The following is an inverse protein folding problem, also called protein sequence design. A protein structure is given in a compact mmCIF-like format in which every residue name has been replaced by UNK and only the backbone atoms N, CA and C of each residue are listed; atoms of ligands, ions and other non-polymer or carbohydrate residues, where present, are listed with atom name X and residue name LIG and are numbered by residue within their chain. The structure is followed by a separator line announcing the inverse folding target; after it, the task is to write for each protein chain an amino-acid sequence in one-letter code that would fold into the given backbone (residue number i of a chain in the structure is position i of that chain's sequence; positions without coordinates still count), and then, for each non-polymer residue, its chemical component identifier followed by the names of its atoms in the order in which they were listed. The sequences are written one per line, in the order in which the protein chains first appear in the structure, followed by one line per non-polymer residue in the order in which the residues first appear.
data_IF_025978192795
#
_entry.id   IF_025978192795
#
_cell.length_a   1.000
_cell.length_b   1.000
_cell.length_c   1.000
_cell.angle_alpha   90.00
_cell.angle_beta   90.00
_cell.angle_gamma   90.00
#
_symmetry.space_group_name_H-M   'P 1'
#
loop_
_entity.id
_entity.type
_entity.pdbx_description
1 polymer ?
#
# COMPACT_ATOMS: atom_id res chain seq x y z
N UNK A 1 -48.40 -18.79 5.03
CA UNK A 1 -47.28 -18.47 3.98
C UNK A 1 -46.95 -19.03 3.05
N UNK A 2 -46.50 -18.85 2.02
CA UNK A 2 -45.88 -19.67 1.04
C UNK A 2 -44.51 -19.77 1.13
N UNK A 3 -44.26 -20.87 0.14
CA UNK A 3 -43.28 -21.40 0.30
C UNK A 3 -42.40 -20.51 0.50
N UNK A 4 -41.65 -19.69 -0.18
CA UNK A 4 -40.49 -18.26 -0.46
C UNK A 4 -40.42 -17.28 1.48
N UNK A 5 -41.72 -17.57 1.32
CA UNK A 5 -41.79 -16.66 3.05
C UNK A 5 -41.42 -17.64 4.01
N UNK A 6 -41.67 -19.11 4.16
CA UNK A 6 -41.54 -20.40 5.02
C UNK A 6 -39.35 -20.45 4.51
N UNK A 7 -38.94 -20.46 3.78
CA UNK A 7 -37.73 -20.47 3.12
C UNK A 7 -36.75 -19.65 3.89
N UNK A 8 -37.49 -18.18 3.39
CA UNK A 8 -36.98 -16.84 4.65
C UNK A 8 -36.79 -16.68 5.77
N UNK A 9 -37.88 -17.34 6.81
CA UNK A 9 -38.23 -17.49 7.99
C UNK A 9 -37.12 -18.55 8.18
N UNK A 10 -37.24 -20.02 7.57
CA UNK A 10 -35.96 -20.55 7.81
C UNK A 10 -34.33 -19.89 8.04
N UNK A 11 -33.80 -19.40 7.37
CA UNK A 11 -32.48 -18.16 7.33
C UNK A 11 -32.57 -17.32 7.77
N UNK A 12 -33.58 -16.81 8.51
CA UNK A 12 -33.32 -15.68 9.50
C UNK A 12 -33.43 -16.45 11.00
N UNK A 13 -33.94 -17.73 11.07
CA UNK A 13 -33.62 -18.35 11.80
C UNK A 13 -32.09 -18.83 12.45
N UNK A 14 -32.05 -19.55 11.30
CA UNK A 14 -30.63 -19.88 10.98
C UNK A 14 -29.16 -18.79 11.23
N UNK A 15 -29.32 -17.72 10.60
CA UNK A 15 -28.26 -16.54 10.75
C UNK A 15 -28.69 -15.67 12.28
N UNK A 16 -30.13 -15.88 13.05
CA UNK A 16 -29.69 -16.17 14.30
C UNK A 16 -28.91 -16.37 15.01
N UNK A 17 -28.88 -17.71 14.59
CA UNK A 17 -27.47 -18.66 15.23
C UNK A 17 -26.51 -18.57 14.85
N UNK A 18 -26.25 -17.91 13.95
CA UNK A 18 -24.53 -17.77 12.85
C UNK A 18 -23.74 -16.43 14.05
N UNK A 19 -24.96 -15.68 14.31
CA UNK A 19 -24.76 -14.52 14.79
C UNK A 19 -23.86 -14.71 16.67
N UNK A 20 -24.93 -15.68 17.06
CA UNK A 20 -24.44 -15.86 18.67
C UNK A 20 -23.14 -16.90 18.24
N UNK A 21 -23.33 -17.90 17.71
CA UNK A 21 -21.97 -18.76 17.13
C UNK A 21 -20.58 -18.01 16.66
N UNK A 22 -20.87 -16.57 15.99
CA UNK A 22 -19.85 -15.78 15.79
C UNK A 22 -19.35 -15.09 16.86
N UNK A 23 -19.67 -14.36 17.54
CA UNK A 23 -19.58 -13.87 18.96
C UNK A 23 -18.57 -14.81 19.83
N UNK A 24 -19.14 -15.87 20.16
CA UNK A 24 -18.62 -16.83 20.71
C UNK A 24 -17.23 -17.16 20.19
N UNK A 25 -17.10 -17.54 18.60
CA UNK A 25 -15.45 -17.50 18.36
C UNK A 25 -15.11 -16.53 18.32
N UNK A 26 -15.09 -15.40 18.23
CA UNK A 26 -14.43 -13.91 18.37
C UNK A 26 -13.90 -13.78 19.92
N UNK A 27 -14.49 -14.52 21.13
CA UNK A 27 -14.58 -14.48 22.34
C UNK A 27 -12.99 -15.31 22.88
N UNK A 28 -13.30 -16.82 22.00
CA UNK A 28 -12.19 -17.32 21.77
C UNK A 28 -10.72 -16.88 20.80
N UNK A 29 -10.95 -15.78 19.92
CA UNK A 29 -10.28 -15.64 18.80
C UNK A 29 -9.07 -14.61 20.16
N UNK A 30 -10.21 -13.32 20.66
CA UNK A 30 -8.91 -13.29 21.81
C UNK A 30 -8.28 -13.50 22.69
N UNK A 31 -8.80 -14.66 23.05
CA UNK A 31 -7.92 -15.66 24.02
C UNK A 31 -6.44 -15.90 23.47
N UNK A 32 -6.82 -16.35 21.96
CA UNK A 32 -5.60 -16.72 21.46
C UNK A 32 -4.79 -15.31 21.08
N UNK A 33 -5.04 -14.57 20.74
CA UNK A 33 -4.18 -12.77 20.82
C UNK A 33 -4.04 -13.01 22.02
N UNK A 34 -4.32 -12.81 23.13
CA UNK A 34 -3.87 -12.63 24.26
C UNK A 34 -2.85 -13.83 24.58
N UNK A 35 -2.84 -14.43 24.26
CA UNK A 35 -1.89 -15.58 24.44
C UNK A 35 -0.90 -15.44 23.51
N UNK A 36 -0.53 -15.15 22.39
CA UNK A 36 0.15 -15.40 21.10
C UNK A 36 0.52 -13.73 21.24
N UNK A 37 0.43 -12.50 22.04
CA UNK A 37 1.24 -11.73 22.53
C UNK A 37 2.00 -11.96 23.88
N UNK A 38 1.58 -12.87 24.88
CA UNK A 38 2.37 -12.90 25.38
C UNK A 38 3.87 -13.76 25.53
N UNK A 39 3.44 -14.51 24.26
CA UNK A 39 4.79 -15.56 23.87
C UNK A 39 5.25 -14.96 22.69
N UNK A 40 4.71 -13.42 22.19
CA UNK A 40 5.83 -12.99 20.88
C UNK A 40 4.88 -13.72 19.93
N UNK A 41 4.36 -14.30 19.31
CA UNK A 41 4.02 -15.17 18.44
C UNK A 41 2.97 -14.78 17.20
N UNK A 42 3.44 -14.74 16.04
CA UNK A 42 3.04 -14.04 14.72
C UNK A 42 1.14 -14.26 14.91
N UNK A 43 0.64 -13.18 14.38
CA UNK A 43 -1.25 -13.37 14.10
C UNK A 43 -1.50 -14.48 13.22
N UNK A 44 -0.40 -14.38 12.12
CA UNK A 44 -0.28 -15.09 10.97
C UNK A 44 0.42 -16.30 10.81
N UNK A 45 -0.56 -17.76 10.88
CA UNK A 45 0.14 -19.16 10.80
C UNK A 45 -0.16 -20.12 9.44
N UNK A 46 0.63 -19.74 8.52
CA UNK A 46 0.60 -20.51 7.71
C UNK A 46 0.03 -22.14 7.20
N UNK A 47 0.38 -22.91 7.79
CA UNK A 47 0.47 -23.93 8.43
C UNK A 47 -1.15 -24.74 9.04
N UNK A 48 -1.30 -23.47 10.31
CA UNK A 48 -2.28 -23.84 10.67
C UNK A 48 -3.75 -23.36 10.13
N UNK A 49 -3.45 -21.86 9.14
CA UNK A 49 -4.88 -21.54 7.77
C UNK A 49 -5.07 -23.07 7.41
N UNK A 50 -4.60 -23.53 7.11
CA UNK A 50 -4.30 -24.60 5.75
C UNK A 50 -4.96 -26.00 6.20
N UNK A 51 -4.63 -25.95 7.31
CA UNK A 51 -5.23 -27.71 8.27
C UNK A 51 -6.52 -27.48 8.51
N UNK A 52 -6.92 -25.77 9.13
CA UNK A 52 -8.28 -25.34 9.26
C UNK A 52 -9.04 -25.36 8.04
N UNK A 53 -8.60 -25.14 6.81
CA UNK A 53 -9.86 -25.32 5.74
C UNK A 53 -10.10 -26.46 5.15
N UNK A 54 -9.26 -27.52 5.31
CA UNK A 54 -9.15 -28.91 5.15
C UNK A 54 -10.16 -29.45 5.78
N UNK A 55 -10.03 -29.43 7.49
CA UNK A 55 -10.77 -29.65 8.37
C UNK A 55 -12.22 -29.28 8.08
N UNK A 56 -12.96 -28.24 7.96
CA UNK A 56 -13.36 -27.36 7.87
C UNK A 56 -14.56 -27.71 6.43
N UNK A 57 -13.77 -28.43 5.36
CA UNK A 57 -14.47 -29.01 4.68
C UNK A 57 -15.12 -30.28 4.48
N UNK A 58 -14.04 -30.91 5.50
CA UNK A 58 -14.42 -32.13 5.85
C UNK A 58 -15.61 -32.35 6.55
N UNK A 59 -15.88 -31.57 7.73
CA UNK A 59 -17.47 -31.35 8.23
C UNK A 59 -19.01 -31.11 7.02
N UNK A 60 -18.62 -30.85 6.01
CA UNK A 60 -19.62 -30.25 5.12
C UNK A 60 -19.82 -31.88 4.27
N UNK A 61 -21.31 -32.29 4.32
CA UNK A 61 -21.77 -33.64 3.60
C UNK A 61 -21.80 -33.56 2.25
N UNK A 62 -22.47 -32.35 2.10
CA UNK A 62 -22.38 -32.50 0.62
C UNK A 62 -21.46 -31.62 0.06
N UNK A 63 -20.74 -32.75 -1.08
CA UNK A 63 -19.75 -32.43 -1.89
C UNK A 63 -19.84 -31.13 -2.65
N UNK A 64 -20.89 -30.78 -3.35
CA UNK A 64 -21.17 -29.48 -4.01
C UNK A 64 -20.94 -27.67 -3.35
N UNK A 65 -21.40 -28.19 -1.52
CA UNK A 65 -21.39 -27.03 -0.60
C UNK A 65 -19.81 -27.05 -0.41
N UNK A 66 -18.81 -27.74 -0.53
CA UNK A 66 -17.12 -27.89 0.16
C UNK A 66 -16.73 -26.46 -0.27
N UNK A 67 -16.61 -26.59 -1.13
CA UNK A 67 -15.60 -25.07 -1.92
C UNK A 67 -16.42 -23.67 -1.24
N UNK A 68 -17.68 -23.75 -1.18
CA UNK A 68 -18.11 -22.63 -0.94
C UNK A 68 -17.78 -22.58 1.06
N UNK A 69 -17.86 -23.51 1.80
CA UNK A 69 -17.62 -23.33 3.09
C UNK A 69 -15.91 -23.13 3.27
N UNK A 70 -15.35 -23.48 2.15
CA UNK A 70 -13.80 -23.20 2.37
C UNK A 70 -13.68 -21.78 2.50
N UNK A 71 -14.11 -21.30 1.12
CA UNK A 71 -14.29 -19.62 1.66
C UNK A 71 -15.26 -19.00 2.49
N UNK A 72 -16.24 -19.49 2.96
CA UNK A 72 -17.17 -18.87 3.92
C UNK A 72 -15.46 -19.07 5.23
N UNK A 73 -15.25 -20.44 5.24
CA UNK A 73 -14.30 -20.54 6.72
C UNK A 73 -13.00 -19.48 6.65
N UNK A 74 -12.58 -19.08 5.15
CA UNK A 74 -11.79 -17.95 4.89
C UNK A 74 -12.01 -16.70 5.61
N UNK A 75 -12.76 -16.12 4.44
CA UNK A 75 -13.25 -15.25 5.19
C UNK A 75 -13.29 -14.84 6.57
N UNK A 76 -14.02 -16.06 7.34
CA UNK A 76 -14.08 -16.05 9.11
C UNK A 76 -12.71 -16.36 9.81
N UNK A 77 -11.95 -16.69 9.05
CA UNK A 77 -10.35 -16.37 9.26
C UNK A 77 -9.63 -15.20 9.23
N UNK A 78 -10.11 -14.51 8.27
CA UNK A 78 -9.84 -12.87 7.78
C UNK A 78 -10.43 -11.95 8.35
N UNK A 79 -11.44 -11.96 9.12
CA UNK A 79 -11.85 -11.17 10.08
C UNK A 79 -11.58 -11.49 11.49
N UNK A 80 -11.21 -12.64 11.67
CA UNK A 80 -10.52 -12.91 12.69
C UNK A 80 -9.43 -12.33 13.14
N UNK A 81 -8.80 -12.52 12.20
CA UNK A 81 -7.40 -11.96 12.15
C UNK A 81 -7.21 -10.39 11.91
N UNK A 82 -8.30 -9.42 11.26
CA UNK A 82 -8.10 -8.03 11.39
C UNK A 82 -8.79 -7.98 12.87
N UNK A 83 -9.74 -8.23 13.00
CA UNK A 83 -10.28 -8.16 14.86
C UNK A 83 -8.95 -8.55 16.12
N UNK A 84 -8.17 -9.28 15.78
CA UNK A 84 -7.39 -9.81 16.52
C UNK A 84 -5.90 -8.78 16.85
N UNK A 85 -5.91 -8.13 15.24
CA UNK A 85 -4.92 -6.82 14.71
C UNK A 85 -5.11 -5.80 15.55
N UNK A 86 -6.53 -5.38 15.68
CA UNK A 86 -7.07 -4.33 16.63
C UNK A 86 -7.05 -4.28 17.61
N UNK A 87 -7.46 -5.78 18.73
CA UNK A 87 -7.06 -6.19 19.84
C UNK A 87 -5.41 -5.66 20.74
N UNK A 88 -4.56 -6.30 19.72
CA UNK A 88 -3.40 -6.10 19.44
C UNK A 88 -2.58 -4.82 19.53
N UNK A 89 -3.49 -4.16 19.16
CA UNK A 89 -2.96 -2.42 18.68
C UNK A 89 -2.22 -2.54 17.43
N UNK A 90 -2.26 -3.43 16.88
CA UNK A 90 -1.08 -4.10 15.73
C UNK A 90 -2.08 -3.71 14.33
N UNK A 91 -3.12 -2.58 14.53
CA UNK A 91 -3.93 -2.21 13.42
C UNK A 91 -3.67 -1.00 13.09
N UNK A 92 -2.16 -0.53 13.20
CA UNK A 92 -2.21 1.24 12.91
C UNK A 92 -0.94 1.01 11.87
N UNK A 93 -1.67 1.91 10.41
CA UNK A 93 -0.67 2.21 9.60
C UNK A 93 -0.66 3.64 9.23
N UNK A 94 0.98 3.77 9.03
CA UNK A 94 1.39 4.98 9.04
C UNK A 94 1.27 5.43 7.59
N UNK A 95 1.23 6.65 7.54
CA UNK A 95 1.52 7.50 6.19
C UNK A 95 2.08 8.85 6.23
N UNK A 96 2.47 9.73 5.54
CA UNK A 96 2.82 10.81 5.32
C UNK A 96 1.26 11.48 4.61
N UNK A 97 1.40 12.77 5.29
CA UNK A 97 1.04 13.99 4.89
C UNK A 97 -0.72 13.89 5.53
N UNK A 98 -1.55 14.33 5.14
CA UNK A 98 -2.58 15.15 5.74
C UNK A 98 -3.70 13.61 5.23
N UNK A 99 -5.00 13.87 5.90
CA UNK A 99 -6.08 13.09 5.26
C UNK A 99 -6.46 13.44 4.10
N UNK A 100 -6.80 12.26 3.33
CA UNK A 100 -7.47 13.04 1.44
C UNK A 100 -5.79 12.95 0.55
N UNK A 101 -4.87 12.79 1.25
CA UNK A 101 -3.77 12.91 0.43
C UNK A 101 -3.39 11.66 -0.12
N UNK A 102 -2.42 11.40 -1.23
CA UNK A 102 -2.76 10.43 -1.93
C UNK A 102 -1.70 9.17 -1.41
N UNK A 103 -1.19 9.42 -0.65
CA UNK A 103 -0.50 8.21 0.41
C UNK A 103 -1.99 7.71 1.61
N UNK A 104 -2.74 8.24 2.00
CA UNK A 104 -3.73 8.41 2.73
C UNK A 104 -4.79 6.96 2.23
N UNK A 105 -4.76 7.71 0.59
CA UNK A 105 -5.81 7.35 -0.59
C UNK A 105 -5.18 5.80 -0.85
N UNK A 106 -4.03 5.21 -0.52
CA UNK A 106 -2.99 3.98 -0.99
C UNK A 106 -3.26 3.34 0.34
N UNK A 107 -3.48 3.82 1.28
CA UNK A 107 -3.30 3.03 2.86
C UNK A 107 -4.66 2.56 3.07
N UNK A 108 -5.77 3.82 2.62
CA UNK A 108 -7.47 3.37 2.61
C UNK A 108 -7.66 2.34 1.76
N UNK A 109 -7.14 2.02 0.32
CA UNK A 109 -7.44 0.63 -0.56
C UNK A 109 -6.66 -0.43 -0.24
N UNK A 110 -6.05 -0.55 0.11
CA UNK A 110 -4.71 -1.66 1.61
C UNK A 110 -5.64 -2.32 2.21
N UNK A 111 -5.81 -1.37 3.46
CA UNK A 111 -5.82 -1.30 4.62
C UNK A 111 -7.46 -0.57 5.42
N UNK A 112 -8.49 -0.85 4.30
CA UNK A 112 -9.55 -0.40 4.88
C UNK A 112 -10.03 -0.17 6.13
N UNK A 113 -10.05 -1.00 7.31
CA UNK A 113 -10.06 -1.15 8.42
C UNK A 113 -8.84 -0.75 9.25
N UNK A 114 -7.82 -0.18 8.86
CA UNK A 114 -6.91 -0.30 9.85
C UNK A 114 -6.81 2.11 10.56
N UNK A 115 -6.40 1.64 11.49
CA UNK A 115 -6.37 3.01 11.92
C UNK A 115 -5.05 3.89 11.40
N UNK A 116 -5.43 4.87 10.36
CA UNK A 116 -4.79 5.29 9.60
C UNK A 116 -4.18 6.95 10.44
N UNK A 117 -2.44 6.36 10.62
CA UNK A 117 -1.80 7.43 11.42
C UNK A 117 -0.97 8.35 10.44
N UNK A 118 -1.28 9.49 10.28
CA UNK A 118 -0.39 10.45 9.72
C UNK A 118 0.65 11.17 10.16
N UNK A 119 1.88 11.08 9.45
CA UNK A 119 2.95 11.74 9.89
C UNK A 119 3.91 12.83 8.78
N UNK A 120 4.61 13.93 9.32
CA UNK A 120 5.20 15.15 8.53
C UNK A 120 5.57 14.67 7.43
N UNK A 121 6.54 13.70 7.75
CA UNK A 121 7.72 13.05 7.21
C UNK A 121 8.06 11.44 6.46
N UNK A 122 8.34 11.20 5.66
CA UNK A 122 8.81 9.80 5.35
C UNK A 122 9.73 8.95 6.08
N UNK A 123 10.26 9.76 6.94
CA UNK A 123 11.61 9.59 8.29
C UNK A 123 10.56 9.31 9.17
N UNK A 124 9.83 10.38 9.43
CA UNK A 124 9.03 9.75 10.68
C UNK A 124 7.76 8.34 10.54
N UNK A 125 7.53 8.22 9.22
CA UNK A 125 6.02 6.82 9.19
C UNK A 125 7.45 5.55 9.37
N UNK A 126 8.99 5.38 8.69
CA UNK A 126 9.64 4.62 8.56
C UNK A 126 10.14 4.34 9.89
N UNK A 127 10.34 5.22 10.90
CA UNK A 127 10.85 5.25 12.47
C UNK A 127 9.35 4.53 13.21
N UNK A 128 8.19 5.05 12.66
CA UNK A 128 7.26 4.48 13.60
C UNK A 128 6.79 3.38 13.71
N UNK A 129 7.36 2.65 12.05
CA UNK A 129 7.11 1.64 11.82
C UNK A 129 8.15 0.53 12.62
N UNK A 130 9.46 0.97 12.27
CA UNK A 130 10.50 -0.04 12.96
C UNK A 130 10.76 -0.13 14.85
N UNK A 131 10.29 1.35 15.07
CA UNK A 131 9.56 1.40 16.38
C UNK A 131 8.65 0.84 16.80
N UNK A 132 7.75 -0.02 16.14
CA UNK A 132 5.93 -0.85 16.56
C UNK A 132 5.11 0.45 16.58
N UNK A 133 4.84 1.96 16.20
CA UNK A 133 4.03 2.32 16.60
C UNK A 133 2.91 2.55 15.62
N UNK A 134 3.52 1.89 14.38
CA UNK A 134 2.50 1.59 13.44
C UNK A 134 3.06 -0.41 12.79
N UNK A 135 1.92 -1.08 12.46
CA UNK A 135 2.67 -2.22 11.72
C UNK A 135 2.54 -1.95 10.40
N UNK A 136 2.07 -1.17 9.79
CA UNK A 136 2.81 -1.05 8.55
C UNK A 136 2.94 0.90 8.08
N UNK A 137 4.05 0.58 7.05
CA UNK A 137 3.71 2.17 6.91
C UNK A 137 3.64 2.27 5.22
N UNK A 138 2.86 2.91 4.55
CA UNK A 138 2.30 3.27 2.85
C UNK A 138 3.07 4.60 2.04
N UNK A 139 4.00 4.49 1.76
CA UNK A 139 4.70 5.69 1.18
C UNK A 139 4.71 5.37 -0.55
N UNK A 140 4.90 6.34 -1.00
CA UNK A 140 5.64 6.45 -2.57
C UNK A 140 6.57 5.96 -2.84
N UNK A 141 7.33 5.39 -3.54
CA UNK A 141 8.03 5.00 -4.10
C UNK A 141 8.34 5.14 -5.60
N UNK A 142 7.52 5.28 -6.89
CA UNK A 142 7.53 5.81 -7.76
C UNK A 142 5.77 6.12 -8.56
N UNK A 143 6.59 7.18 -9.26
CA UNK A 143 5.43 7.90 -10.50
C UNK A 143 5.68 7.68 -11.92
N UNK A 144 5.01 7.59 -12.62
CA UNK A 144 5.21 7.08 -14.12
C UNK A 144 4.99 8.25 -15.29
N UNK A 145 5.28 9.48 -14.19
CA UNK A 145 5.73 10.94 -15.33
C UNK A 145 6.76 11.62 -14.40
N UNK A 146 7.17 11.55 -13.24
CA UNK A 146 7.55 11.95 -12.27
C UNK A 146 8.78 11.47 -12.00
N UNK A 147 8.98 10.08 -12.20
CA UNK A 147 10.07 9.02 -11.96
C UNK A 147 10.09 8.81 -10.54
N UNK A 148 11.47 8.68 -9.98
CA UNK A 148 11.08 8.29 -8.30
C UNK A 148 11.92 9.08 -7.78
N UNK A 149 10.68 8.35 -6.34
CA UNK A 149 11.05 8.74 -5.08
C UNK A 149 12.33 8.91 -4.27
N UNK A 150 13.33 9.18 -5.03
CA UNK A 150 14.55 8.65 -4.15
C UNK A 150 15.01 9.10 -3.04
N UNK A 151 14.42 9.69 -1.91
CA UNK A 151 14.53 9.65 -0.82
C UNK A 151 13.83 8.84 0.18
N UNK A 152 12.75 8.00 -0.63
CA UNK A 152 11.98 6.72 0.03
C UNK A 152 12.93 5.62 0.04
N UNK A 153 13.59 5.53 -1.14
CA UNK A 153 14.85 4.41 -1.33
C UNK A 153 15.69 4.57 -0.38
N UNK A 154 16.43 5.92 -0.51
CA UNK A 154 17.39 5.94 0.80
C UNK A 154 17.37 5.74 2.03
N UNK A 155 15.61 5.96 2.53
CA UNK A 155 15.61 5.55 3.81
C UNK A 155 15.10 3.79 3.85
N UNK A 156 14.89 3.42 2.77
CA UNK A 156 14.41 1.78 2.74
C UNK A 156 16.22 1.28 2.64
N UNK A 157 16.95 1.93 2.28
CA UNK A 157 18.63 1.50 2.46
C UNK A 157 18.95 2.19 4.04
N UNK A 158 18.34 3.02 4.78
CA UNK A 158 19.30 3.65 6.09
C UNK A 158 18.45 2.42 7.05
N UNK A 159 16.99 1.93 6.68
CA UNK A 159 16.14 1.01 7.81
C UNK A 159 16.47 -0.31 7.62
N UNK A 160 17.57 -1.07 7.87
CA UNK A 160 18.04 -2.12 7.24
C UNK A 160 16.52 -3.46 8.38
N UNK A 161 15.95 -2.88 9.00
CA UNK A 161 15.23 -4.46 9.93
C UNK A 161 14.22 -3.92 9.37
N UNK A 162 13.38 -3.13 8.29
CA UNK A 162 12.35 -2.90 7.67
C UNK A 162 12.34 -3.57 6.12
N UNK A 163 11.24 -4.06 5.78
CA UNK A 163 10.64 -5.21 4.68
C UNK A 163 10.09 -4.22 3.89
N UNK A 164 9.94 -4.34 2.30
CA UNK A 164 8.96 -3.89 1.46
C UNK A 164 7.67 -5.23 1.74
N UNK A 165 6.78 -5.25 1.57
CA UNK A 165 6.00 -6.88 2.05
C UNK A 165 4.83 -6.44 0.62
N UNK A 166 4.75 -4.99 0.22
CA UNK A 166 3.55 -5.30 -0.59
C UNK A 166 3.56 -3.77 -1.79
N UNK A 167 3.14 -3.99 -3.13
CA UNK A 167 3.04 -2.93 -4.05
C UNK A 167 1.65 -2.49 -4.10
N UNK A 168 1.48 -0.87 -4.00
CA UNK A 168 0.08 -0.66 -4.84
C UNK A 168 0.39 0.28 -5.99
N UNK A 169 -0.42 0.00 -6.91
CA UNK A 169 -0.21 0.99 -8.05
C UNK A 169 -1.26 1.77 -8.26
N UNK A 170 -1.31 2.84 -7.11
CA UNK A 170 -2.61 4.18 -7.69
C UNK A 170 -2.45 4.83 -9.31
N UNK A 171 -3.71 4.61 -10.10
CA UNK A 171 -4.45 5.82 -10.85
C UNK A 171 -4.26 6.92 -10.16
N UNK A 172 -3.22 8.18 -10.80
CA UNK A 172 -3.73 9.59 -10.07
C UNK A 172 -4.62 10.60 -11.22
N UNK A 173 -5.51 10.71 -10.54
CA UNK A 173 -6.56 11.55 -11.45
C UNK A 173 -6.94 12.93 -10.77
N UNK A 174 -6.36 14.16 -11.38
CA UNK A 174 -6.52 15.37 -10.74
C UNK A 174 -7.98 15.88 -11.53
N UNK A 175 -8.80 16.26 -10.60
CA UNK A 175 -10.00 16.99 -11.07
C UNK A 175 -10.25 18.15 -10.11
N UNK A 176 -10.73 19.45 -11.15
CA UNK A 176 -11.59 20.46 -10.65
C UNK A 176 -12.14 20.31 -9.75
N UNK A 177 -11.95 20.82 -8.14
CA UNK A 177 -12.70 20.68 -6.79
C UNK A 177 -13.37 22.33 -6.68
N UNK A 178 -14.45 22.44 -6.53
CA UNK A 178 -15.52 23.47 -6.10
C UNK A 178 -16.09 23.58 -4.68
N UNK A 179 -16.68 24.45 -4.30
CA UNK A 179 -17.82 24.03 -3.47
C UNK A 179 -19.13 23.89 -4.02
N UNK A 180 -20.01 22.90 -3.47
CA UNK A 180 -21.20 22.67 -4.00
C UNK A 180 -21.81 23.96 -4.89
N UNK A 181 -22.12 24.12 -6.41
CA UNK A 181 -23.25 24.92 -6.81
C UNK A 181 -22.70 25.90 -7.66
N UNK A 182 -21.11 25.55 -7.63
CA UNK A 182 -19.88 26.73 -7.70
C UNK A 182 -20.23 26.18 -9.49
N UNK A 183 -20.24 27.51 -10.48
CA UNK A 183 -19.96 27.33 -11.98
C UNK A 183 -19.08 27.98 -12.61
N UNK A 184 -18.15 26.90 -14.01
CA UNK A 184 -16.53 26.91 -14.33
C UNK A 184 -16.39 29.24 -13.96
N UNK A 185 -17.25 29.66 -14.44
CA UNK A 185 -16.65 31.21 -14.35
C UNK A 185 -16.68 32.21 -13.93
N UNK A 186 -17.52 31.59 -12.46
CA UNK A 186 -16.80 32.15 -11.24
C UNK A 186 -15.28 32.10 -10.53
N UNK A 187 -14.95 31.00 -11.03
CA UNK A 187 -13.77 30.76 -10.71
C UNK A 187 -12.87 31.54 -11.09
N UNK A 188 -12.18 31.89 -10.16
CA UNK A 188 -10.71 33.01 -10.38
C UNK A 188 -9.50 32.92 -10.31
N UNK A 189 -9.35 31.78 -9.20
CA UNK A 189 -8.21 31.03 -8.44
C UNK A 189 -8.06 29.95 -8.49
N UNK A 190 -6.57 28.86 -8.76
CA UNK A 190 -6.90 27.52 -8.37
C UNK A 190 -5.67 27.36 -7.42
N UNK A 191 -6.19 26.42 -6.66
CA UNK A 191 -4.95 25.76 -5.79
C UNK A 191 -4.39 24.58 -6.06
N UNK A 192 -3.11 23.98 -4.94
CA UNK A 192 -3.07 22.29 -5.45
C UNK A 192 -1.54 22.12 -5.09
N UNK A 193 -0.98 21.45 -5.35
CA UNK A 193 0.45 20.81 -5.30
C UNK A 193 0.81 21.34 -6.62
N UNK A 194 2.39 21.86 -6.53
CA UNK A 194 2.66 21.95 -7.63
C UNK A 194 3.11 20.88 -8.93
N UNK A 195 3.29 19.34 -8.19
CA UNK A 195 3.03 18.84 -9.42
C UNK A 195 1.90 19.01 -10.11
N UNK A 196 0.70 18.86 -9.62
CA UNK A 196 -0.97 18.50 -10.12
C UNK A 196 -1.24 19.90 -10.55
N UNK A 197 -0.22 21.13 -10.57
CA UNK A 197 -0.79 22.48 -11.16
C UNK A 197 -0.11 22.18 -12.54
N UNK A 198 1.24 21.29 -12.66
CA UNK A 198 1.77 21.07 -13.90
C UNK A 198 1.51 20.31 -14.86
N UNK A 199 0.79 19.24 -14.19
CA UNK A 199 -0.48 17.77 -14.47
C UNK A 199 -1.29 18.62 -15.47
N UNK A 200 -2.43 19.69 -15.16
CA UNK A 200 -3.31 20.11 -15.17
C UNK A 200 -2.76 21.27 -16.35
N UNK A 201 -2.07 21.88 -16.41
CA UNK A 201 -1.53 23.16 -17.38
C UNK A 201 -2.35 23.21 -18.52
N UNK A 202 -2.31 22.44 -19.07
CA UNK A 202 -3.40 22.67 -20.73
C UNK A 202 -4.95 23.15 -20.37
N UNK A 203 -5.10 22.10 -19.27
CA UNK A 203 -6.79 22.89 -18.66
C UNK A 203 -6.95 24.62 -18.07
N UNK A 204 -5.80 24.50 -17.43
CA UNK A 204 -5.56 25.70 -16.42
C UNK A 204 -4.92 26.92 -17.83
N UNK A 205 -4.64 26.67 -18.54
CA UNK A 205 -4.18 27.68 -19.59
C UNK A 205 -5.42 27.68 -20.56
N UNK A 206 -6.19 26.62 -21.09
CA UNK A 206 -7.26 26.78 -21.98
C UNK A 206 -8.05 27.67 -21.25
N UNK A 207 -8.64 28.06 -19.88
CA UNK A 207 -9.98 28.49 -19.17
C UNK A 207 -8.99 30.11 -18.31
N UNK A 208 -7.69 30.02 -18.40
CA UNK A 208 -7.09 31.04 -17.82
C UNK A 208 -6.78 31.42 -16.14
N UNK A 209 -6.99 30.10 -15.65
CA UNK A 209 -7.53 30.19 -14.16
C UNK A 209 -5.76 30.31 -13.54
N UNK A 210 -5.13 31.33 -12.75
CA UNK A 210 -4.25 31.45 -12.11
C UNK A 210 -4.13 30.23 -11.09
N UNK A 211 -3.13 29.78 -10.89
CA UNK A 211 -2.57 28.81 -9.79
C UNK A 211 -2.05 28.85 -8.88
N UNK A 212 -2.05 28.64 -7.74
CA UNK A 212 -1.61 28.83 -6.58
C UNK A 212 -0.77 27.59 -5.97
N UNK A 213 0.52 27.21 -6.08
CA UNK A 213 1.28 25.99 -5.20
C UNK A 213 0.89 25.80 -3.62
N UNK A 214 0.52 24.93 -3.42
CA UNK A 214 0.52 24.44 -1.68
C UNK A 214 1.10 23.31 -1.66
N UNK A 215 1.32 22.52 -0.37
CA UNK A 215 2.09 21.33 0.31
C UNK A 215 1.84 20.37 -0.36
N UNK A 216 0.34 20.35 -0.46
CA UNK A 216 -0.17 19.06 -1.00
C UNK A 216 -1.59 19.43 -1.77
N UNK A 217 -1.80 18.41 -2.59
CA UNK A 217 -3.49 18.62 -3.11
C UNK A 217 -4.50 18.47 -2.02
N UNK A 218 -4.74 17.84 -0.90
CA UNK A 218 -5.53 17.63 0.28
C UNK A 218 -5.67 18.92 0.78
N UNK A 219 -4.38 20.00 0.72
CA UNK A 219 -4.73 20.76 2.19
C UNK A 219 -4.73 21.90 1.05
N UNK A 220 -4.99 22.27 -0.28
CA UNK A 220 -5.48 22.88 -1.38
C UNK A 220 -7.04 22.54 -0.98
N UNK A 221 -7.25 21.82 -1.80
CA UNK A 221 -8.89 21.48 -1.29
C UNK A 221 -9.68 21.50 0.30
N UNK A 222 -8.85 21.03 1.34
CA UNK A 222 -9.54 22.08 2.80
C UNK A 222 -9.47 23.28 2.53
N UNK A 223 -8.17 23.88 2.08
CA UNK A 223 -8.71 25.78 1.93
C UNK A 223 -9.37 25.86 1.18
N UNK A 224 -9.82 25.48 0.42
CA UNK A 224 -11.07 26.09 -0.24
C UNK A 224 -12.28 25.40 0.13
N UNK A 225 -12.35 24.15 1.04
CA UNK A 225 -14.09 23.87 1.50
C UNK A 225 -14.17 25.19 2.54
N UNK A 226 -12.96 25.40 3.37
CA UNK A 226 -13.03 26.15 4.64
C UNK A 226 -13.22 27.70 4.27
N UNK A 227 -12.57 28.25 3.10
CA UNK A 227 -12.66 29.48 2.61
C UNK A 227 -13.87 30.10 2.63
N UNK A 228 -15.10 29.24 2.30
CA UNK A 228 -16.42 29.40 1.60
C UNK A 228 -16.63 30.47 0.76
N UNK A 229 -15.40 30.48 -0.72
CA UNK A 229 -15.65 31.53 -1.06
C UNK A 229 -15.72 30.46 -1.96
N UNK A 230 -16.59 30.58 -3.33
CA UNK A 230 -16.95 30.34 -4.67
C UNK A 230 -15.97 30.50 -5.67
N UNK A 231 -15.35 31.56 -5.82
CA UNK A 231 -14.39 32.31 -6.65
C UNK A 231 -12.98 31.26 -6.54
N UNK A 232 -13.18 30.40 -5.64
CA UNK A 232 -11.79 29.36 -5.55
C UNK A 232 -12.05 28.00 -6.01
N UNK A 233 -11.11 27.30 -6.50
CA UNK A 233 -11.17 25.94 -7.05
C UNK A 233 -9.42 25.03 -6.33
N UNK A 234 -9.22 24.03 -6.16
CA UNK A 234 -8.83 23.07 -5.76
C UNK A 234 -8.64 22.16 -6.71
N UNK A 235 -7.59 21.67 -7.01
CA UNK A 235 -7.11 20.45 -8.33
C UNK A 235 -6.80 19.53 -7.24
N UNK A 236 -7.19 18.26 -6.77
CA UNK A 236 -7.28 16.98 -6.16
C UNK A 236 -8.17 15.87 -6.76
N UNK A 237 -7.91 14.96 -5.83
CA UNK A 237 -8.66 13.12 -6.48
C UNK A 237 -10.00 13.62 -5.80
N UNK A 238 -11.05 12.87 -6.07
CA UNK A 238 -12.34 12.72 -5.80
C UNK A 238 -12.45 11.88 -4.64
N UNK A 239 -11.51 11.59 -4.06
CA UNK A 239 -11.85 11.03 -2.76
C UNK A 239 -11.74 12.43 -1.58
N UNK A 240 -10.95 13.02 -2.27
CA UNK A 240 -10.75 14.66 -1.32
C UNK A 240 -11.91 15.32 -1.63
N UNK A 241 -12.44 15.44 -2.60
CA UNK A 241 -13.49 15.96 -2.80
C UNK A 241 -15.15 15.43 -1.79
N UNK A 242 -14.82 14.02 -1.50
CA UNK A 242 -15.83 13.82 -0.76
C UNK A 242 -15.28 13.86 0.44
N UNK A 243 -14.47 13.81 0.89
CA UNK A 243 -13.62 14.07 2.34
C UNK A 243 -13.70 15.53 3.06
N UNK A 244 -13.79 16.30 1.93
CA UNK A 244 -14.10 17.94 2.49
C UNK A 244 -15.53 18.38 2.02
N UNK A 245 -16.54 17.51 1.62
CA UNK A 245 -17.90 18.33 1.00
C UNK A 245 -17.66 18.99 -0.39
N UNK A 246 -16.85 19.18 -0.96
CA UNK A 246 -16.26 19.97 -2.16
C UNK A 246 -17.06 19.17 -3.25
N UNK A 247 -17.42 19.95 -4.64
CA UNK A 247 -17.66 19.00 -5.96
C UNK A 247 -17.25 18.68 -6.91
N UNK A 248 -17.10 17.96 -7.19
CA UNK A 248 -16.15 17.89 -8.81
C UNK A 248 -16.90 18.09 -9.85
N UNK A 249 -16.29 19.70 -10.13
CA UNK A 249 -17.08 20.70 -10.76
C UNK A 249 -16.26 19.39 -12.13
N UNK A 250 -14.92 19.39 -12.95
CA UNK A 250 -14.80 18.77 -13.89
C UNK A 250 -13.71 17.86 -13.63
N UNK A 251 -14.09 16.46 -13.95
CA UNK A 251 -12.92 15.42 -13.55
C UNK A 251 -12.04 15.36 -14.82
N UNK A 252 -10.92 14.68 -14.58
CA UNK A 252 -9.66 14.26 -15.20
C UNK A 252 -8.81 15.07 -16.12
N UNK A 253 -8.95 16.47 -15.33
CA UNK A 253 -8.27 17.61 -15.87
C UNK A 253 -6.62 17.58 -16.22
N UNK A 254 -6.18 16.44 -15.75
CA UNK A 254 -4.79 16.15 -16.10
C UNK A 254 -4.36 15.95 -17.57
N UNK A 255 -3.24 16.30 -18.12
CA UNK A 255 -3.00 16.00 -19.74
C UNK A 255 -2.63 14.78 -19.80
N UNK A 256 -2.15 13.71 -18.93
CA UNK A 256 -2.16 12.90 -19.38
C UNK A 256 -2.93 11.70 -18.73
N UNK A 257 -3.72 11.00 -19.20
CA UNK A 257 -4.62 9.96 -18.28
C UNK A 257 -4.00 8.76 -17.32
N UNK A 258 -2.67 8.14 -17.75
CA UNK A 258 -2.10 7.42 -17.62
C UNK A 258 -1.08 7.83 -16.51
N UNK A 259 -1.51 8.51 -15.57
CA UNK A 259 -0.75 8.99 -14.23
C UNK A 259 -0.55 7.76 -13.05
N UNK A 260 0.18 7.47 -12.68
CA UNK A 260 0.31 6.43 -11.95
C UNK A 260 1.38 6.56 -10.93
N UNK A 261 1.20 6.64 -9.46
CA UNK A 261 2.05 6.55 -8.34
C UNK A 261 2.07 4.75 -7.79
N UNK A 262 3.43 4.58 -7.85
CA UNK A 262 3.47 3.01 -6.89
C UNK A 262 3.60 3.91 -5.70
N UNK A 263 3.08 2.81 -4.92
CA UNK A 263 3.06 2.82 -3.32
C UNK A 263 4.18 1.87 -2.84
N UNK A 264 5.11 1.71 -2.01
CA UNK A 264 5.51 0.56 -1.22
C UNK A 264 4.63 0.15 0.15
N UNK A 265 4.47 -0.71 0.64
CA UNK A 265 4.12 -1.33 1.96
C UNK A 265 5.02 -1.60 3.01
N UNK A 266 5.68 -1.11 4.16
CA UNK A 266 6.76 -0.86 5.01
C UNK A 266 6.39 -2.30 6.28
N UNK A 267 6.78 -3.24 6.42
CA UNK A 267 6.52 -3.71 7.75
C UNK A 267 8.15 -3.95 8.23
N UNK A 268 7.53 -4.73 9.98
CA UNK A 268 9.08 -5.64 10.19
C UNK A 268 9.03 -6.80 10.18
N UNK A 269 7.95 -7.53 9.94
CA UNK A 269 7.97 -8.85 9.49
C UNK A 269 8.47 -8.89 8.12
N UNK A 270 9.58 -10.56 7.85
CA UNK A 270 9.95 -10.59 7.10
C UNK A 270 8.26 -11.50 6.00
N UNK A 271 8.13 -11.12 4.30
CA UNK A 271 7.52 -11.40 3.72
C UNK A 271 7.82 -12.84 3.78
N UNK A 272 6.62 -13.67 3.22
CA UNK A 272 6.82 -15.48 3.33
C UNK A 272 6.64 -15.36 1.86
N UNK A 273 6.51 -15.16 0.62
CA UNK A 273 5.97 -15.40 -0.59
C UNK A 273 5.85 -14.34 -1.60
N UNK A 274 5.90 -14.08 -2.93
CA UNK A 274 5.46 -13.49 -3.56
C UNK A 274 6.15 -13.66 -4.95
N UNK A 275 5.75 -12.88 -6.34
CA UNK A 275 6.12 -12.86 -7.90
C UNK A 275 7.27 -12.13 -7.88
N UNK A 276 7.37 -11.02 -7.32
CA UNK A 276 8.24 -10.29 -7.17
C UNK A 276 9.38 -10.21 -5.94
N UNK A 277 10.89 -9.76 -6.33
CA UNK A 277 11.46 -9.56 -5.21
C UNK A 277 13.00 -8.11 -5.55
N UNK A 278 12.81 -7.77 -4.53
CA UNK A 278 13.69 -6.32 -4.82
C UNK A 278 15.19 -6.45 -3.99
N UNK A 279 16.37 -6.30 -4.68
CA UNK A 279 17.63 -6.31 -3.46
C UNK A 279 18.09 -4.68 -3.85
N UNK A 280 18.90 -4.36 -2.65
CA UNK A 280 19.82 -3.69 -2.30
C UNK A 280 21.33 -4.38 -2.62
N UNK A 281 22.11 -3.74 -3.12
CA UNK A 281 23.48 -4.07 -3.33
C UNK A 281 24.49 -3.04 -3.95
N UNK A 282 25.87 -3.02 -2.82
CA UNK A 282 26.78 -2.62 -3.20
C UNK A 282 27.54 -3.32 -3.97
N UNK A 283 29.04 -2.57 -5.15
CA UNK A 283 29.81 -3.33 -5.90
C UNK A 283 31.08 -2.40 -5.46
N UNK A 284 32.63 -2.65 -5.81
CA UNK A 284 33.30 -1.70 -6.00
C UNK A 284 33.41 -1.20 -7.49
N UNK A 285 33.73 -0.07 -6.96
CA UNK A 285 33.71 1.39 -8.14
C UNK A 285 34.77 0.93 -8.78
N UNK A 286 34.72 -0.30 -10.04
CA UNK A 286 35.85 -0.21 -10.74
C UNK A 286 35.03 -0.90 -11.97
N UNK A 287 35.64 -0.13 -13.27
CA UNK A 287 35.22 -1.14 -14.74
C UNK A 287 34.91 -2.42 -14.46
N UNK A 288 33.11 -2.66 -15.26
CA UNK A 288 32.93 -4.03 -15.31
C UNK A 288 31.65 -4.63 -14.00
N UNK A 289 32.11 -4.40 -12.88
CA UNK A 289 31.52 -4.75 -11.29
C UNK A 289 30.24 -4.68 -11.53
N UNK A 290 29.64 -3.44 -11.69
CA UNK A 290 28.55 -3.74 -12.14
C UNK A 290 27.76 -4.88 -13.36
N UNK A 291 28.54 -4.39 -14.35
CA UNK A 291 28.29 -5.70 -15.57
C UNK A 291 28.51 -7.39 -15.14
N UNK A 292 28.87 -7.32 -14.35
CA UNK A 292 29.22 -8.99 -14.08
C UNK A 292 28.10 -9.29 -12.91
N UNK A 293 26.82 -8.01 -12.05
CA UNK A 293 25.94 -8.54 -11.29
C UNK A 293 24.90 -8.45 -12.03
N UNK A 294 24.85 -7.89 -13.33
CA UNK A 294 23.36 -7.43 -14.01
C UNK A 294 23.72 -9.26 -15.03
N UNK A 295 25.00 -9.27 -15.50
CA UNK A 295 25.21 -10.97 -15.92
C UNK A 295 24.60 -12.13 -15.18
N UNK A 296 25.38 -12.33 -14.15
CA UNK A 296 24.98 -13.08 -13.24
C UNK A 296 23.14 -12.81 -13.00
N UNK A 297 22.53 -11.84 -12.33
CA UNK A 297 21.01 -12.15 -12.73
C UNK A 297 20.63 -12.70 -13.99
N UNK A 298 20.91 -11.71 -15.35
CA UNK A 298 20.40 -12.82 -16.39
C UNK A 298 20.83 -14.20 -16.37
N UNK A 299 21.92 -14.61 -16.46
CA UNK A 299 22.29 -16.20 -16.76
C UNK A 299 21.58 -16.60 -15.45
N UNK A 300 21.18 -16.21 -14.08
CA UNK A 300 20.40 -17.24 -13.34
C UNK A 300 19.13 -17.16 -14.43
N UNK A 301 18.54 -16.55 -15.00
CA UNK A 301 17.26 -16.50 -15.76
C UNK A 301 16.22 -15.77 -15.08
N UNK A 302 16.93 -14.62 -14.55
CA UNK A 302 15.99 -13.44 -13.51
C UNK A 302 15.78 -12.71 -14.70
N UNK A 303 14.25 -12.02 -14.64
CA UNK A 303 13.97 -10.56 -15.77
C UNK A 303 14.13 -9.60 -14.42
N UNK A 304 14.83 -8.55 -15.04
CA UNK A 304 14.95 -7.55 -14.12
C UNK A 304 13.79 -6.48 -14.35
N UNK A 305 12.68 -5.97 -13.81
CA UNK A 305 12.44 -4.86 -14.61
C UNK A 305 12.46 -3.44 -13.93
N UNK A 306 13.16 -3.39 -12.53
CA UNK A 306 13.81 -1.94 -12.27
C UNK A 306 15.20 -2.21 -12.05
N UNK A 307 16.15 -0.89 -12.50
CA UNK A 307 17.44 -0.77 -11.96
C UNK A 307 17.71 0.70 -11.63
N UNK A 308 17.73 1.00 -10.13
CA UNK A 308 18.37 2.21 -9.65
C UNK A 308 19.66 2.36 -9.04
N UNK A 309 20.25 3.49 -8.91
CA UNK A 309 21.26 3.54 -8.14
C UNK A 309 21.44 4.91 -7.71
N UNK A 310 22.17 4.98 -6.70
CA UNK A 310 22.21 6.44 -5.13
C UNK A 310 23.20 6.35 -5.04
N UNK A 311 23.48 7.47 -4.40
CA UNK A 311 25.09 7.80 -3.49
C UNK A 311 24.90 7.02 -2.20
N UNK A 312 25.93 6.59 -1.72
CA UNK A 312 25.90 5.73 -0.50
C UNK A 312 25.98 7.24 0.24
N UNK A 313 25.16 6.87 1.41
CA UNK A 313 25.31 7.63 2.80
C UNK A 313 27.03 7.72 3.08
N UNK A 314 27.19 9.17 3.12
CA UNK A 314 28.67 9.51 3.69
C UNK A 314 29.73 9.01 3.21
N UNK A 315 29.92 8.31 1.95
CA UNK A 315 30.55 7.48 1.27
C UNK A 315 31.05 8.69 -0.15
N UNK A 316 32.19 9.82 -0.41
CA UNK A 316 32.15 10.31 -1.26
C UNK A 316 31.82 9.46 -2.41
N UNK A 317 31.22 9.07 -4.02
CA UNK A 317 31.76 8.77 -5.34
C UNK A 317 31.39 7.37 -5.20
N UNK A 318 30.56 6.80 -4.15
CA UNK A 318 30.31 5.23 -3.92
C UNK A 318 28.94 5.30 -3.83
N UNK A 319 28.16 4.08 -4.22
CA UNK A 319 26.54 4.00 -5.26
C UNK A 319 26.28 2.66 -4.36
N UNK A 320 25.05 2.64 -4.11
CA UNK A 320 24.02 1.63 -3.85
C UNK A 320 22.98 1.39 -4.91
N UNK A 321 23.01 0.42 -5.73
CA UNK A 321 22.24 0.04 -5.94
C UNK A 321 20.49 -0.59 -5.78
N UNK A 322 19.57 -0.50 -6.23
CA UNK A 322 18.40 -1.23 -6.20
C UNK A 322 18.20 -2.04 -6.97
N UNK A 323 17.22 -3.14 -7.63
CA UNK A 323 17.22 -3.96 -8.59
C UNK A 323 15.60 -4.69 -7.78
N UNK A 324 14.98 -4.65 -9.19
CA UNK A 324 13.29 -5.59 -9.12
C UNK A 324 13.66 -6.64 -10.13
N UNK A 325 13.06 -7.81 -9.61
CA UNK A 325 13.18 -8.86 -10.29
C UNK A 325 11.92 -9.68 -10.18
N UNK A 326 11.83 -10.36 -11.64
CA UNK A 326 10.62 -11.13 -11.01
C UNK A 326 10.65 -12.69 -10.75
N UNK A 327 10.32 -13.03 -10.04
CA UNK A 327 10.57 -14.58 -9.90
C UNK A 327 10.47 -15.30 -8.02
N UNK A 328 10.23 -16.44 -7.58
CA UNK A 328 9.57 -16.69 -6.55
C UNK A 328 11.24 -16.56 -5.43
N UNK A 329 10.74 -15.83 -4.25
CA UNK A 329 11.86 -15.69 -3.62
C UNK A 329 11.91 -16.90 -2.64
N UNK A 330 11.10 -17.83 -2.60
CA UNK A 330 11.59 -19.33 -2.08
C UNK A 330 12.26 -20.58 -3.37
N UNK A 331 11.90 -19.84 -4.09
CA UNK A 331 12.93 -21.01 -5.21
C UNK A 331 14.31 -21.53 -5.31
N UNK A 332 14.77 -22.73 -5.33
CA UNK A 332 16.40 -22.76 -4.91
C UNK A 332 17.10 -22.13 -6.19
N UNK A 333 16.41 -21.58 -7.11
CA UNK A 333 17.42 -20.77 -8.59
C UNK A 333 17.57 -19.43 -7.21
N UNK A 334 16.41 -18.58 -6.83
CA UNK A 334 16.66 -17.61 -6.39
C UNK A 334 17.53 -17.41 -5.11
N UNK A 335 17.53 -18.55 -4.69
CA UNK A 335 18.78 -18.92 -3.47
C UNK A 335 20.21 -19.11 -3.90
N UNK A 336 20.35 -19.64 -5.04
CA UNK A 336 21.24 -19.65 -5.66
C UNK A 336 21.94 -18.51 -6.29
N UNK A 337 21.21 -17.68 -6.74
CA UNK A 337 21.27 -16.58 -7.28
C UNK A 337 21.78 -15.49 -5.95
N UNK A 338 21.13 -15.58 -5.14
CA UNK A 338 21.92 -14.78 -3.69
C UNK A 338 22.49 -15.27 -3.08
N UNK A 339 23.61 -16.57 -3.48
CA UNK A 339 24.56 -16.99 -2.89
C UNK A 339 25.88 -16.17 -3.75
N UNK A 340 25.34 -16.06 -5.34
CA UNK A 340 26.41 -16.00 -5.73
C UNK A 340 26.69 -14.42 -6.28
N UNK A 341 25.88 -13.45 -6.23
CA UNK A 341 25.75 -12.13 -5.73
C UNK A 341 26.39 -11.98 -4.33
N UNK A 342 26.32 -12.27 -3.44
CA UNK A 342 27.39 -12.10 -2.13
C UNK A 342 28.23 -12.93 -2.05
N UNK A 343 29.01 -13.52 -3.01
CA UNK A 343 30.43 -13.38 -3.48
C UNK A 343 30.96 -12.09 -4.32
N UNK A 344 30.35 -11.51 -5.14
CA UNK A 344 30.46 -10.56 -6.27
C UNK A 344 30.49 -9.32 -5.89
N UNK A 345 29.65 -9.18 -5.24
CA UNK A 345 28.99 -7.78 -4.20
C UNK A 345 29.70 -7.32 -2.88
N UNK A 346 30.27 -6.64 -2.68
CA UNK A 346 30.31 -5.98 -1.33
C UNK A 346 29.43 -6.45 -0.44
N UNK A 347 28.29 -5.97 -0.74
CA UNK A 347 27.03 -6.18 0.06
C UNK A 347 25.69 -6.12 -0.72
N UNK A 348 24.95 -7.21 -0.30
CA UNK A 348 23.61 -7.74 -0.35
C UNK A 348 22.45 -7.79 0.30
N UNK A 349 21.42 -6.83 0.09
CA UNK A 349 20.41 -7.40 1.06
C UNK A 349 19.13 -7.59 -0.07
N UNK A 350 18.47 -8.65 0.53
CA UNK A 350 16.57 -8.39 -0.13
C UNK A 350 15.84 -7.83 0.67
N UNK A 351 15.51 -6.67 0.14
CA UNK A 351 14.60 -5.45 0.52
C UNK A 351 13.36 -5.64 0.70
N UNK A 352 12.51 -6.58 0.18
CA UNK A 352 11.33 -6.78 -0.36
C UNK A 352 10.98 -8.04 -1.03
N UNK A 353 9.89 -8.67 -0.79
CA UNK A 353 9.34 -9.35 -1.28
C UNK A 353 7.74 -9.55 -1.91
N UNK A 354 7.08 -9.13 -2.94
CA UNK A 354 5.57 -9.13 -2.85
C UNK A 354 4.55 -9.62 -4.10
N UNK A 355 3.95 -9.74 -4.21
CA UNK A 355 3.06 -9.90 -5.78
C UNK A 355 2.41 -8.76 -6.25
N UNK A 356 2.62 -8.67 -7.85
CA UNK A 356 2.14 -7.98 -8.96
C UNK A 356 1.32 -8.53 -9.68
#
# INVERSE_FOLDING_TARGET
MDALEQARAEIDAVDTQLAALFERRMAAVLQVAEYKRAHGLPIYDAARETAVLEKAAARIQSPALRPYYKNHVQNLMDVAKQYEAVVLGQNRAAYQGVEGAFAHIALRALFPHAEAVSYPTWDEVFDAVERGDAARGVVPFENSHAGDVSAVLDLCYNHPALWVVDVYDLPISQNLLVLPGTKLDQIKSVYSHQQAIAQSETFLRQFGLPATAMANTAMAAKFVAESGDASKAAIASVETAALYGLEVLVPSINTDGDNTTRFIVLSREKPTGGNRFSLLFTVDNKPGKLGEVIQIIGASGFNMESIKSRPMPHVPFEYYFYVELVGDPTADETAALLRELDRTCRTVRLLGVYTK
#
